data_IF_958250203190
#
_entry.id   IF_958250203190
#
_cell.length_a   1.000
_cell.length_b   1.000
_cell.length_c   1.000
_cell.angle_alpha   90.00
_cell.angle_beta   90.00
_cell.angle_gamma   90.00
#
_symmetry.space_group_name_H-M   'P 1'
#
loop_
_entity.id
_entity.type
_entity.pdbx_description
1 polymer ?
#
# COMPACT_ATOMS: atom_id res chain seq x y z
N UNK A 1 -14.24 14.02 -4.65
CA UNK A 1 -14.24 13.20 -3.64
C UNK A 1 -12.90 11.90 -3.88
N UNK A 2 -11.82 11.39 -2.74
CA UNK A 2 -10.46 11.60 -2.85
C UNK A 2 -10.44 10.50 -2.14
N UNK A 3 -9.36 9.09 -3.04
CA UNK A 3 -9.91 7.83 -2.24
C UNK A 3 -8.05 7.45 -2.20
N UNK A 4 -7.40 7.59 -0.61
CA UNK A 4 -6.16 7.36 -0.18
C UNK A 4 -5.86 5.71 0.48
N UNK A 5 -5.25 4.86 0.17
CA UNK A 5 -4.78 3.69 1.21
C UNK A 5 -3.39 3.58 1.63
N UNK A 6 -3.43 2.69 2.86
CA UNK A 6 -1.80 2.75 3.21
C UNK A 6 -1.92 1.39 3.51
N UNK A 7 -0.85 0.75 2.93
CA UNK A 7 -0.38 -0.44 3.42
C UNK A 7 0.99 -0.84 3.74
N UNK A 8 1.30 -2.39 3.98
CA UNK A 8 2.74 -2.57 4.18
C UNK A 8 2.96 -3.11 5.54
N UNK A 9 4.21 -3.71 6.15
CA UNK A 9 4.54 -4.63 7.42
C UNK A 9 3.81 -4.02 8.27
N UNK A 10 3.47 -4.78 9.76
CA UNK A 10 3.48 -4.46 10.86
C UNK A 10 4.57 -3.44 11.72
N UNK A 11 4.30 -2.31 12.41
CA UNK A 11 4.78 -1.78 12.89
C UNK A 11 5.83 -0.95 12.14
N UNK A 12 5.11 -0.65 10.18
CA UNK A 12 6.45 0.51 9.68
C UNK A 12 5.18 2.03 10.10
N UNK A 13 4.61 1.84 11.21
CA UNK A 13 4.04 3.53 11.26
C UNK A 13 2.86 3.77 10.53
N UNK A 14 2.17 3.12 9.92
CA UNK A 14 0.78 3.64 8.98
C UNK A 14 -0.34 4.08 9.92
N UNK A 15 -0.22 3.67 11.15
CA UNK A 15 -1.29 4.43 11.59
C UNK A 15 -1.21 5.74 12.20
N UNK A 16 0.36 6.03 12.07
CA UNK A 16 1.07 7.39 12.46
C UNK A 16 0.59 8.04 11.71
N UNK A 17 1.17 7.67 10.54
CA UNK A 17 0.95 8.58 9.48
C UNK A 17 -0.34 8.88 8.51
N UNK A 18 -1.46 7.93 8.90
CA UNK A 18 -3.16 8.13 8.88
C UNK A 18 -3.63 9.25 9.56
N UNK A 19 -3.55 8.80 10.85
CA UNK A 19 -3.90 10.26 11.99
C UNK A 19 -3.09 11.18 11.67
N UNK A 20 -2.19 11.23 11.39
CA UNK A 20 -1.29 12.39 11.02
C UNK A 20 -2.03 13.61 9.66
N UNK A 21 -2.76 12.40 8.32
CA UNK A 21 -3.37 12.79 7.66
C UNK A 21 -4.37 13.46 7.75
N UNK A 22 -5.42 12.33 8.75
CA UNK A 22 -6.99 13.11 9.25
C UNK A 22 -6.74 14.32 9.84
N UNK A 23 -5.64 14.04 11.05
CA UNK A 23 -5.73 15.63 11.44
C UNK A 23 -5.13 17.06 10.90
N UNK A 24 -4.51 16.75 9.69
CA UNK A 24 -4.60 17.99 8.58
C UNK A 24 -5.14 18.27 7.87
N UNK A 25 -6.22 16.86 7.49
CA UNK A 25 -7.32 16.97 6.25
C UNK A 25 -8.64 18.23 7.02
N UNK A 26 -8.84 17.63 8.76
CA UNK A 26 -9.94 18.39 9.75
C UNK A 26 -9.36 19.83 9.62
N UNK A 27 -8.54 19.92 9.92
CA UNK A 27 -7.80 21.12 9.98
C UNK A 27 -8.03 21.93 8.99
N UNK A 28 -8.05 21.58 7.72
CA UNK A 28 -8.55 22.42 6.36
C UNK A 28 -9.80 22.23 6.26
N UNK A 29 -11.08 21.79 6.97
CA UNK A 29 -12.11 21.71 6.82
C UNK A 29 -12.77 21.01 6.04
N UNK A 30 -11.63 19.69 5.69
CA UNK A 30 -12.08 18.50 4.67
C UNK A 30 -12.98 17.56 6.06
N UNK A 31 -14.06 17.11 5.06
CA UNK A 31 -14.74 15.76 5.51
C UNK A 31 -14.16 14.44 5.44
N UNK A 32 -13.23 14.09 6.12
CA UNK A 32 -12.70 12.52 5.95
C UNK A 32 -13.85 11.56 6.31
N UNK A 33 -13.61 10.24 6.04
CA UNK A 33 -14.03 8.89 6.23
C UNK A 33 -12.51 7.70 6.42
N UNK A 34 -12.88 7.60 7.59
CA UNK A 34 -11.27 5.99 7.90
C UNK A 34 -12.26 4.67 7.54
N UNK A 35 -12.07 3.86 6.65
CA UNK A 35 -12.29 2.63 6.72
C UNK A 35 -11.11 1.79 6.71
N UNK A 36 -10.97 0.87 7.93
CA UNK A 36 -10.40 -0.37 8.30
C UNK A 36 -10.54 -1.75 7.34
N UNK A 37 -9.73 -2.12 6.39
CA UNK A 37 -10.27 -3.24 5.64
C UNK A 37 -10.39 -4.00 6.29
N UNK A 38 -10.17 -4.68 7.53
CA UNK A 38 -10.49 -5.66 8.11
C UNK A 38 -11.87 -6.01 8.67
N UNK A 39 -11.98 -4.29 8.72
CA UNK A 39 -13.50 -5.01 10.20
C UNK A 39 -14.95 -4.07 8.95
N UNK A 40 -14.47 -3.26 8.17
CA UNK A 40 -15.24 -2.80 6.92
C UNK A 40 -15.56 -3.49 6.15
N UNK A 41 -14.45 -4.19 5.47
CA UNK A 41 -14.29 -4.69 3.94
C UNK A 41 -14.54 -6.13 4.09
N UNK A 42 -13.44 -7.18 4.72
CA UNK A 42 -13.35 -8.20 4.91
C UNK A 42 -14.25 -9.32 5.40
N UNK A 43 -15.06 -9.96 4.17
CA UNK A 43 -15.71 -10.93 4.75
C UNK A 43 -16.23 -12.00 4.89
N UNK A 44 -16.38 -12.53 6.22
CA UNK A 44 -16.20 -13.90 6.95
C UNK A 44 -15.49 -13.67 7.95
N UNK A 45 -15.54 -12.55 8.55
CA UNK A 45 -13.96 -12.95 9.14
C UNK A 45 -13.68 -13.54 10.72
N UNK A 46 -15.01 -13.65 11.44
CA UNK A 46 -15.66 -15.32 12.00
C UNK A 46 -15.14 -16.14 11.65
N UNK A 47 -15.47 -16.30 10.46
CA UNK A 47 -15.33 -17.86 9.51
C UNK A 47 -13.75 -17.89 9.69
N UNK A 48 -13.15 -17.41 8.76
CA UNK A 48 -11.41 -16.66 8.87
C UNK A 48 -10.74 -17.58 10.12
N UNK A 49 -11.18 -16.64 11.03
CA UNK A 49 -10.82 -17.09 12.50
C UNK A 49 -10.79 -18.55 12.76
N UNK A 50 -12.39 -18.84 12.80
CA UNK A 50 -12.51 -20.69 12.89
C UNK A 50 -11.89 -21.50 11.74
N UNK A 51 -11.90 -21.04 10.38
CA UNK A 51 -10.69 -22.05 9.69
C UNK A 51 -9.27 -21.69 9.81
N UNK A 52 -8.72 -21.09 9.96
CA UNK A 52 -7.26 -20.51 10.59
C UNK A 52 -6.63 -21.84 11.69
N UNK A 53 -7.92 -21.23 12.62
CA UNK A 53 -7.87 -22.81 14.12
C UNK A 53 -7.93 -24.15 13.59
N UNK A 54 -9.15 -23.96 13.09
CA UNK A 54 -8.55 -25.74 12.61
C UNK A 54 -7.96 -26.45 11.49
N UNK A 55 -7.94 -25.69 10.69
CA UNK A 55 -7.04 -26.13 9.18
C UNK A 55 -5.48 -25.72 9.46
N UNK A 56 -4.80 -25.14 9.81
CA UNK A 56 -4.00 -24.68 10.29
C UNK A 56 -3.02 -24.89 11.85
N UNK A 57 -3.52 -25.10 12.61
CA UNK A 57 -3.24 -25.36 14.00
C UNK A 57 -2.45 -24.08 14.48
N UNK A 58 -2.80 -22.99 14.12
CA UNK A 58 -2.24 -21.88 14.55
C UNK A 58 -2.46 -21.07 15.83
N UNK A 59 -1.39 -20.87 16.65
CA UNK A 59 -1.43 -20.47 17.93
C UNK A 59 -2.67 -18.81 18.15
N UNK A 60 -3.62 -19.03 19.22
CA UNK A 60 -4.45 -18.22 19.57
C UNK A 60 -3.93 -16.82 19.92
N UNK A 61 -4.34 -15.50 19.66
CA UNK A 61 -3.93 -14.53 20.49
C UNK A 61 -2.56 -13.54 19.79
N UNK A 62 -2.17 -12.20 20.49
CA UNK A 62 -1.57 -11.55 20.02
C UNK A 62 -0.30 -12.05 20.28
N UNK A 63 0.56 -12.35 19.01
CA UNK A 63 2.44 -12.91 19.64
C UNK A 63 2.97 -11.76 20.64
N UNK A 64 3.97 -12.13 21.25
CA UNK A 64 4.35 -11.17 22.40
C UNK A 64 6.07 -11.64 22.05
N UNK A 65 6.94 -10.77 22.39
CA UNK A 65 8.49 -11.20 22.24
C UNK A 65 8.78 -11.99 22.43
N UNK A 66 8.45 -12.90 23.46
CA UNK A 66 8.86 -14.42 24.05
C UNK A 66 8.14 -15.27 23.42
N UNK A 67 7.48 -15.03 22.76
CA UNK A 67 6.33 -16.06 22.06
C UNK A 67 5.57 -15.66 20.53
N UNK A 68 6.61 -15.37 19.91
CA UNK A 68 6.18 -14.83 18.44
C UNK A 68 5.07 -16.06 17.56
N UNK A 69 3.99 -15.15 17.41
CA UNK A 69 3.12 -15.99 16.12
C UNK A 69 3.97 -16.27 15.54
N UNK A 70 3.52 -17.96 15.62
CA UNK A 70 3.88 -18.83 13.93
C UNK A 70 2.49 -18.73 13.31
N UNK A 71 2.24 -17.67 12.69
CA UNK A 71 1.12 -17.48 11.55
C UNK A 71 1.54 -18.61 10.39
N UNK A 72 1.27 -20.10 10.57
CA UNK A 72 1.09 -20.93 9.54
C UNK A 72 0.03 -20.76 7.89
N UNK A 73 -0.73 -19.85 8.57
CA UNK A 73 -1.71 -18.98 7.73
C UNK A 73 -1.10 -18.25 6.42
N UNK A 74 -0.33 -17.74 6.67
CA UNK A 74 0.48 -16.46 5.60
C UNK A 74 1.60 -17.34 4.93
N UNK A 75 1.73 -17.31 3.43
CA UNK A 75 2.69 -18.31 2.56
C UNK A 75 2.83 -19.57 2.67
N UNK A 76 1.65 -20.31 2.89
CA UNK A 76 1.51 -21.72 2.79
C UNK A 76 1.13 -21.78 1.58
N UNK A 77 2.74 -22.64 1.21
CA UNK A 77 2.59 -23.63 -0.44
C UNK A 77 1.38 -24.61 -0.66
N UNK A 78 0.75 -25.05 0.45
CA UNK A 78 -0.84 -25.69 -0.39
C UNK A 78 -1.57 -25.27 -1.01
N UNK A 79 -1.73 -26.25 -2.42
CA UNK A 79 -2.73 -25.78 -3.11
C UNK A 79 -4.36 -25.54 -3.08
N UNK A 80 -4.37 -26.79 -2.29
CA UNK A 80 -5.88 -26.47 -1.85
C UNK A 80 -6.15 -25.11 -1.04
N UNK A 81 -5.32 -24.76 0.13
CA UNK A 81 -5.38 -23.81 0.41
C UNK A 81 -5.18 -22.13 0.07
N UNK A 82 -4.52 -22.43 -1.19
CA UNK A 82 -4.34 -20.94 -2.20
C UNK A 82 -5.63 -21.09 -2.82
N UNK A 83 -6.12 -21.66 -3.43
CA UNK A 83 -8.04 -21.79 -3.98
C UNK A 83 -8.58 -21.53 -3.57
N UNK A 84 -8.63 -21.53 -1.76
CA UNK A 84 -9.51 -21.17 -0.74
C UNK A 84 -9.58 -19.53 -0.70
N UNK A 85 -7.75 -18.97 -0.37
CA UNK A 85 -7.83 -18.01 -0.47
C UNK A 85 -8.57 -17.18 -1.56
N UNK A 86 -7.92 -17.53 -3.27
CA UNK A 86 -8.72 -16.85 -3.99
C UNK A 86 -9.77 -16.68 -3.99
N UNK A 87 -10.96 -17.60 -3.70
CA UNK A 87 -12.41 -17.70 -3.61
C UNK A 87 -12.59 -16.48 -2.35
N UNK A 88 -11.99 -16.20 -1.34
CA UNK A 88 -11.90 -15.38 0.17
C UNK A 88 -11.44 -13.83 -0.31
N UNK A 89 -10.50 -13.77 -1.60
CA UNK A 89 -9.78 -13.07 -1.97
C UNK A 89 -11.16 -12.15 -2.58
N UNK A 90 -11.92 -12.94 -3.56
CA UNK A 90 -12.51 -12.48 -4.39
C UNK A 90 -13.33 -11.95 -3.75
N UNK A 91 -14.21 -12.76 -2.96
CA UNK A 91 -15.37 -11.88 -1.44
C UNK A 91 -14.91 -10.39 -1.66
N UNK A 92 -13.46 -10.60 -0.81
CA UNK A 92 -13.34 -9.36 -0.02
C UNK A 92 -13.35 -8.62 -1.02
N UNK A 93 -12.54 -8.26 -2.86
CA UNK A 93 -12.07 -7.62 -3.91
C UNK A 93 -14.34 -6.48 -4.29
N UNK A 94 -14.91 -7.57 -3.93
CA UNK A 94 -16.14 -7.69 -4.10
C UNK A 94 -17.02 -6.34 -3.09
N UNK A 95 -16.75 -6.93 -1.95
CA UNK A 95 -16.93 -6.23 -0.95
C UNK A 95 -16.71 -4.87 -0.66
N UNK A 96 -15.54 -4.74 -1.55
CA UNK A 96 -14.56 -3.22 -1.56
C UNK A 96 -14.64 -2.75 -2.69
N UNK A 97 -15.50 -3.32 -3.61
CA UNK A 97 -16.08 -2.41 -4.87
C UNK A 97 -17.54 -1.87 -3.73
N UNK A 98 -18.40 -2.68 -2.56
CA UNK A 98 -19.35 -2.58 -2.47
C UNK A 98 -19.57 -0.97 -1.94
N UNK A 99 -18.22 -1.25 -0.86
CA UNK A 99 -17.70 -0.46 0.24
C UNK A 99 -17.60 0.66 -0.33
N UNK A 100 -16.47 1.05 -1.58
CA UNK A 100 -16.46 2.28 -2.35
C UNK A 100 -17.78 2.69 -2.67
N UNK A 101 -18.45 2.09 -3.40
CA UNK A 101 -19.58 2.51 -3.85
C UNK A 101 -20.81 3.46 -2.93
N UNK A 102 -20.77 2.68 -1.83
CA UNK A 102 -21.73 3.13 -0.93
C UNK A 102 -20.73 4.47 -0.12
N UNK A 103 -19.87 4.65 0.13
CA UNK A 103 -18.74 5.46 0.43
C UNK A 103 -19.19 6.98 -0.21
N UNK A 104 -18.74 6.70 -1.80
CA UNK A 104 -19.08 7.55 -2.73
C UNK A 104 -20.68 8.48 -2.73
N UNK A 105 -21.78 7.44 -2.50
CA UNK A 105 -22.82 8.11 -2.39
C UNK A 105 -22.87 9.25 -0.77
N UNK A 106 -22.27 9.02 0.32
CA UNK A 106 -21.74 9.84 0.99
C UNK A 106 -21.06 11.33 1.26
N UNK A 107 -21.38 12.26 1.65
CA UNK A 107 -21.07 13.64 1.10
C UNK A 107 -19.38 13.20 2.58
N UNK A 108 -18.70 13.04 2.04
CA UNK A 108 -17.44 12.63 1.98
C UNK A 108 -16.40 13.21 1.28
N UNK A 109 -15.04 14.44 1.64
CA UNK A 109 -14.57 14.94 0.71
C UNK A 109 -13.31 13.70 0.24
N UNK A 110 -12.37 13.00 1.26
CA UNK A 110 -11.58 12.21 0.79
C UNK A 110 -11.79 10.75 2.36
N UNK A 111 -11.75 9.87 1.74
CA UNK A 111 -11.82 8.45 2.27
C UNK A 111 -10.01 7.95 2.13
N UNK A 112 -10.05 7.48 3.96
CA UNK A 112 -8.68 7.03 4.12
C UNK A 112 -8.94 5.51 4.50
N UNK A 113 -8.21 4.63 3.62
CA UNK A 113 -8.11 3.23 4.09
C UNK A 113 -6.76 3.21 4.74
N UNK A 114 -7.50 2.21 5.70
CA UNK A 114 -6.01 1.73 6.94
C UNK A 114 -6.11 0.35 6.43
N UNK A 115 -4.81 -0.29 5.11
CA UNK A 115 -5.08 -1.39 4.43
C UNK A 115 -6.20 -1.43 3.57
N UNK A 116 -6.06 -2.07 2.37
CA UNK A 116 -6.31 -2.83 1.14
C UNK A 116 -6.03 -3.78 0.71
N UNK A 117 -6.89 -4.05 0.00
CA UNK A 117 -6.47 -5.32 -0.87
C UNK A 117 -5.18 -5.62 -1.25
N UNK A 118 -4.58 -4.74 -1.10
CA UNK A 118 -3.07 -5.14 -1.26
C UNK A 118 -2.41 -6.03 -0.48
N UNK A 119 -2.78 -5.44 1.04
CA UNK A 119 -2.13 -6.40 2.24
C UNK A 119 -3.02 -7.82 2.04
N UNK A 120 -3.50 -8.27 1.68
CA UNK A 120 -4.47 -9.59 1.13
C UNK A 120 -3.71 -9.98 0.33
N UNK A 121 -3.41 -9.40 -1.32
CA UNK A 121 -2.09 -9.79 -2.18
C UNK A 121 -1.06 -10.25 -2.24
N UNK A 122 -0.27 -9.51 -1.14
CA UNK A 122 0.68 -9.49 -0.72
C UNK A 122 0.87 -11.09 0.23
N UNK A 123 0.49 -11.44 0.65
CA UNK A 123 -0.08 -12.89 0.97
C UNK A 123 -0.04 -14.22 0.16
N UNK A 124 -0.26 -13.95 -1.09
CA UNK A 124 0.21 -14.51 -1.82
C UNK A 124 0.92 -15.38 -2.84
N UNK A 125 1.79 -16.45 -3.14
CA UNK A 125 2.67 -16.61 -3.41
C UNK A 125 3.12 -16.27 -4.93
N UNK A 126 3.48 -14.80 -4.88
CA UNK A 126 3.79 -13.99 -6.05
C UNK A 126 4.74 -14.52 -7.20
N UNK A 127 5.60 -15.42 -6.53
CA UNK A 127 6.70 -16.45 -7.15
C UNK A 127 6.07 -17.20 -8.55
N UNK A 128 4.54 -17.22 -8.16
CA UNK A 128 4.03 -18.32 -9.16
C UNK A 128 3.42 -17.51 -10.06
N UNK A 129 3.27 -18.27 -11.27
CA UNK A 129 2.88 -17.14 -12.45
C UNK A 129 1.07 -17.29 -12.25
N UNK A 130 0.59 -18.68 -11.22
CA UNK A 130 -1.22 -18.10 -11.16
C UNK A 130 -1.11 -17.41 -10.54
N UNK A 131 -0.53 -17.20 -9.51
CA UNK A 131 -1.07 -16.10 -8.20
C UNK A 131 -0.79 -14.96 -8.62
N UNK A 132 0.26 -14.92 -9.32
CA UNK A 132 0.53 -13.54 -9.82
C UNK A 132 -0.46 -13.20 -10.75
N UNK A 133 -1.02 -14.02 -11.74
CA UNK A 133 -2.30 -13.72 -12.71
C UNK A 133 -3.62 -13.31 -11.78
N UNK A 134 -3.86 -14.12 -10.59
CA UNK A 134 -4.90 -13.87 -10.01
C UNK A 134 -4.62 -12.55 -9.21
N UNK A 135 -3.68 -11.84 -8.46
CA UNK A 135 -3.49 -10.99 -7.89
C UNK A 135 -3.67 -9.49 -9.61
N UNK A 136 -3.17 -9.75 -10.48
CA UNK A 136 -3.49 -8.89 -11.48
C UNK A 136 -4.58 -8.66 -11.77
N UNK A 137 -5.25 -10.11 -11.88
CA UNK A 137 -6.71 -9.78 -12.44
C UNK A 137 -7.84 -8.94 -10.92
N UNK A 138 -7.35 -9.15 -9.81
CA UNK A 138 -8.26 -9.25 -8.94
C UNK A 138 -7.78 -7.00 -8.61
N UNK A 139 -6.35 -6.84 -9.14
CA UNK A 139 -6.61 -5.71 -8.84
C UNK A 139 -7.02 -4.97 -9.92
N UNK A 140 -7.25 -5.54 -11.02
CA UNK A 140 -7.90 -4.59 -12.18
C UNK A 140 -9.57 -4.66 -12.13
N UNK A 141 -10.02 -5.88 -11.15
CA UNK A 141 -11.52 -5.70 -10.93
C UNK A 141 -11.70 -4.59 -9.63
N UNK A 142 -11.04 -4.16 -8.88
CA UNK A 142 -11.13 -2.83 -7.35
C UNK A 142 -11.07 -2.10 -7.88
N UNK A 143 -12.10 -0.61 -7.33
CA UNK A 143 -11.25 0.85 -7.57
C UNK A 143 -10.06 0.95 -7.02
N UNK A 144 -9.48 1.48 -8.09
CA UNK A 144 -7.99 1.98 -7.96
C UNK A 144 -8.23 3.27 -6.44
N UNK A 145 -7.30 3.01 -5.35
CA UNK A 145 -7.34 4.49 -4.85
C UNK A 145 -6.46 5.50 -5.46
N UNK A 146 -6.58 6.95 -5.59
CA UNK A 146 -6.50 8.12 -6.37
C UNK A 146 -4.86 8.06 -5.87
N UNK A 147 -4.45 7.47 -4.50
CA UNK A 147 -3.28 7.59 -4.29
C UNK A 147 -2.72 6.73 -3.33
N UNK A 148 -2.37 5.55 -3.70
CA UNK A 148 -1.99 3.87 -2.84
C UNK A 148 -0.62 4.39 -2.10
N UNK A 149 -0.10 4.55 -1.08
CA UNK A 149 0.61 3.93 -0.36
C UNK A 149 1.34 2.80 0.19
N UNK A 150 2.30 2.75 0.02
CA UNK A 150 3.15 1.63 0.97
C UNK A 150 4.20 2.18 1.38
N UNK A 151 3.67 2.03 3.03
CA UNK A 151 5.06 2.58 4.56
C UNK A 151 5.79 1.49 4.32
N UNK A 152 6.86 1.57 4.14
CA UNK A 152 8.06 0.83 3.98
C UNK A 152 8.71 0.73 5.42
N UNK A 153 9.37 0.26 5.99
CA UNK A 153 10.14 0.69 7.46
C UNK A 153 11.49 -0.68 7.50
N UNK A 154 11.85 -0.80 7.90
CA UNK A 154 13.55 -1.53 8.52
C UNK A 154 12.59 -2.56 9.34
N UNK A 155 12.98 -3.56 8.47
CA UNK A 155 12.10 -5.20 9.41
C UNK A 155 12.42 -5.21 10.90
N UNK A 156 13.83 -4.62 11.28
CA UNK A 156 14.37 -5.00 12.40
C UNK A 156 13.53 -3.70 13.46
N UNK A 157 13.61 -3.18 13.34
CA UNK A 157 12.98 -1.51 13.39
C UNK A 157 11.47 -1.89 13.54
N UNK A 158 10.65 -2.55 12.47
CA UNK A 158 9.00 -2.67 12.75
C UNK A 158 9.02 -3.81 13.46
N UNK A 159 9.86 -5.02 13.81
CA UNK A 159 9.78 -6.12 14.52
C UNK A 159 9.79 -5.65 16.19
N UNK A 160 10.78 -4.61 15.98
CA UNK A 160 11.30 -4.10 17.84
C UNK A 160 9.88 -3.36 18.14
N UNK A 161 8.90 -2.76 17.20
CA UNK A 161 7.71 -1.65 17.84
C UNK A 161 6.39 -2.77 17.79
N UNK A 162 6.85 -3.48 17.41
CA UNK A 162 5.48 -4.81 17.03
C UNK A 162 6.16 -6.38 16.70
N UNK A 163 6.65 -6.58 18.27
CA UNK A 163 6.90 -7.89 18.19
C UNK A 163 5.91 -9.46 17.99
N UNK A 164 5.30 -9.29 17.18
CA UNK A 164 4.33 -9.84 16.60
C UNK A 164 4.31 -11.55 16.05
N UNK A 165 5.66 -11.28 15.33
CA UNK A 165 5.91 -12.11 14.21
C UNK A 165 7.61 -12.36 14.43
N UNK A 166 7.96 -13.54 14.11
CA UNK A 166 9.16 -13.51 13.69
C UNK A 166 9.81 -12.59 12.50
N UNK A 167 11.00 -12.19 12.85
CA UNK A 167 12.26 -11.06 11.89
C UNK A 167 12.08 -11.92 10.28
N UNK A 168 11.83 -13.21 10.10
CA UNK A 168 12.14 -13.56 8.77
C UNK A 168 10.96 -13.54 8.39
N UNK A 169 9.95 -13.72 9.35
CA UNK A 169 8.08 -13.15 8.13
C UNK A 169 8.47 -11.96 8.09
N UNK A 170 8.36 -10.44 8.81
CA UNK A 170 8.70 -9.65 8.40
C UNK A 170 9.06 -9.26 7.26
N UNK A 171 10.60 -9.95 6.92
CA UNK A 171 11.49 -9.67 6.21
C UNK A 171 11.06 -9.75 4.74
N UNK A 172 10.46 -11.77 4.84
CA UNK A 172 9.97 -12.03 3.43
C UNK A 172 8.36 -11.41 3.00
N UNK A 173 7.23 -10.75 4.25
CA UNK A 173 6.35 -9.43 4.07
C UNK A 173 6.57 -8.60 3.50
N UNK A 174 7.69 -7.96 3.84
CA UNK A 174 8.19 -6.83 3.16
C UNK A 174 8.54 -6.96 1.73
N UNK A 175 9.02 -7.81 1.40
CA UNK A 175 9.46 -8.34 0.17
C UNK A 175 8.17 -8.53 -0.80
N UNK A 176 7.59 -8.74 -0.14
CA UNK A 176 6.18 -9.15 -0.75
C UNK A 176 5.36 -8.30 -1.25
N UNK A 177 5.53 -7.25 -0.31
CA UNK A 177 4.60 -6.13 -0.60
C UNK A 177 5.50 -5.45 -1.75
N UNK A 178 6.90 -5.25 -2.03
CA UNK A 178 7.79 -4.36 -3.41
C UNK A 178 7.39 -5.02 -4.02
N UNK A 179 6.50 -7.01 -4.12
CA UNK A 179 6.26 -7.34 -5.49
C UNK A 179 4.94 -7.13 -6.03
N UNK A 180 4.27 -6.85 -5.06
CA UNK A 180 3.03 -6.82 -5.40
C UNK A 180 2.52 -5.15 -5.75
N UNK A 181 3.75 -3.94 -5.46
CA UNK A 181 3.85 -2.79 -5.55
C UNK A 181 4.37 -3.14 -6.69
N UNK A 182 5.51 -3.54 -7.47
CA UNK A 182 5.66 -3.54 -9.07
C UNK A 182 5.00 -4.08 -9.86
N UNK A 183 3.46 -5.03 -9.72
CA UNK A 183 2.93 -5.66 -10.12
C UNK A 183 1.74 -4.43 -10.41
N UNK A 184 1.49 -3.96 -9.55
CA UNK A 184 -0.12 -3.04 -9.61
C UNK A 184 0.46 -1.34 -10.37
N UNK A 185 2.05 -1.26 -10.05
CA UNK A 185 2.76 -0.04 -11.29
C UNK A 185 2.07 1.26 -10.48
N UNK A 186 1.24 1.44 -9.65
CA UNK A 186 0.39 2.74 -9.04
C UNK A 186 0.39 2.95 -7.57
N UNK A 187 1.88 2.30 -7.26
CA UNK A 187 1.40 1.96 -5.14
C UNK A 187 2.97 2.69 -5.19
N UNK A 188 3.08 4.12 -4.47
CA UNK A 188 3.81 5.19 -4.15
C UNK A 188 4.66 4.49 -3.08
N UNK A 189 5.71 4.25 -2.92
CA UNK A 189 6.58 3.55 -1.69
C UNK A 189 7.29 5.22 -0.48
N UNK A 190 6.46 4.75 0.40
CA UNK A 190 7.31 5.55 1.04
C UNK A 190 8.34 5.39 2.28
N UNK A 191 9.29 5.26 1.92
CA UNK A 191 10.92 5.46 2.08
C UNK A 191 11.02 5.49 3.81
N UNK A 192 11.42 4.67 5.09
CA UNK A 192 11.78 4.80 5.55
C UNK A 192 12.65 7.01 6.04
N UNK A 193 12.09 7.20 6.93
CA UNK A 193 12.26 8.39 7.33
C UNK A 193 11.76 8.80 8.37
N UNK A 194 11.88 10.01 8.99
CA UNK A 194 11.14 11.37 10.44
C UNK A 194 10.46 11.06 10.26
N UNK A 195 9.39 10.72 11.15
CA UNK A 195 7.67 10.75 11.01
C UNK A 195 7.37 12.05 10.72
N UNK A 196 7.79 13.23 10.78
CA UNK A 196 7.32 14.86 10.23
C UNK A 196 8.11 14.97 8.77
N UNK A 197 9.18 14.19 8.43
CA UNK A 197 9.32 14.38 6.73
C UNK A 197 8.36 13.43 6.18
N UNK A 198 8.14 12.48 6.72
CA UNK A 198 7.32 11.25 6.47
C UNK A 198 5.49 11.68 5.88
N UNK A 199 5.11 12.48 6.96
CA UNK A 199 3.75 13.42 7.12
C UNK A 199 4.07 14.46 6.21
N UNK A 200 5.08 15.07 6.21
CA UNK A 200 5.55 16.34 4.73
C UNK A 200 4.93 15.80 3.57
N UNK A 201 5.64 14.61 3.37
CA UNK A 201 5.78 14.25 1.69
C UNK A 201 4.16 13.38 1.81
N UNK A 202 3.51 13.18 2.17
CA UNK A 202 2.23 12.45 2.36
C UNK A 202 1.48 13.87 1.92
N UNK A 203 1.39 15.19 2.74
CA UNK A 203 0.43 16.08 2.32
C UNK A 203 0.78 16.70 1.51
N UNK A 204 2.37 16.85 0.58
CA UNK A 204 2.56 17.35 -0.18
C UNK A 204 1.63 16.44 -1.67
N UNK A 205 1.79 15.38 -1.52
CA UNK A 205 1.56 14.31 -2.35
C UNK A 205 -0.09 14.50 -2.76
N UNK A 206 -0.68 14.39 -1.50
CA UNK A 206 -2.23 14.92 -1.32
C UNK A 206 -2.59 16.14 -1.89
N UNK A 207 -1.89 17.68 -1.66
CA UNK A 207 -2.43 18.43 -2.03
C UNK A 207 -2.51 19.02 -3.76
N UNK A 208 -1.60 17.99 -4.18
CA UNK A 208 -1.26 18.06 -5.70
C UNK A 208 -2.46 17.00 -6.11
N UNK A 209 -3.15 16.38 -5.44
CA UNK A 209 -4.06 15.47 -5.86
C UNK A 209 -5.36 16.32 -5.38
N UNK A 210 -5.50 16.88 -4.49
CA UNK A 210 -6.71 17.78 -4.09
C UNK A 210 -7.10 19.19 -4.82
N UNK A 211 -5.83 19.39 -5.46
CA UNK A 211 -5.84 20.93 -6.26
C UNK A 211 -5.33 20.65 -7.75
N UNK A 212 -6.58 20.64 -8.65
CA UNK A 212 -6.07 20.32 -9.94
C UNK A 212 -5.27 21.22 -10.55
N UNK A 213 -4.01 20.62 -11.38
CA UNK A 213 -2.93 21.81 -11.77
C UNK A 213 -3.80 22.46 -12.33
N UNK A 214 -3.81 24.29 -12.23
CA UNK A 214 -4.17 25.10 -12.67
C UNK A 214 -3.49 25.10 -14.05
N UNK A 215 -4.69 25.19 -15.70
CA UNK A 215 -4.53 25.04 -16.76
C UNK A 215 -3.61 25.56 -17.57
N UNK A 216 -3.29 26.81 -16.85
CA UNK A 216 -2.39 28.27 -16.77
C UNK A 216 -1.43 27.99 -16.61
N UNK A 217 -0.66 27.14 -15.78
CA UNK A 217 0.64 26.62 -15.04
C UNK A 217 1.31 25.97 -16.25
N UNK A 218 0.50 24.60 -16.66
CA UNK A 218 1.04 24.16 -17.47
C UNK A 218 1.55 24.95 -19.14
N UNK A 219 0.93 25.57 -19.44
CA UNK A 219 1.24 26.33 -21.17
C UNK A 219 2.20 27.31 -20.51
N UNK A 220 2.76 27.86 -19.55
CA UNK A 220 4.10 28.20 -18.40
C UNK A 220 5.37 27.27 -18.99
N UNK A 221 5.13 26.19 -18.79
CA UNK A 221 6.41 24.96 -18.51
C UNK A 221 7.00 24.81 -20.39
N UNK A 222 7.31 25.74 -20.75
CA UNK A 222 7.91 25.66 -22.36
C UNK A 222 9.18 24.92 -21.94
N UNK A 223 9.86 24.07 -22.38
CA UNK A 223 11.08 23.24 -23.07
C UNK A 223 11.82 24.49 -22.68
N UNK A 224 13.08 24.53 -21.55
CA UNK A 224 14.06 25.17 -21.33
C UNK A 224 15.05 24.50 -22.53
N UNK A 225 15.25 25.57 -23.64
CA UNK A 225 15.97 25.11 -24.97
C UNK A 225 17.45 24.47 -24.53
N UNK A 226 17.53 23.05 -25.05
CA UNK A 226 18.95 22.79 -24.41
C UNK A 226 19.94 23.59 -25.23
N UNK A 227 21.26 24.18 -24.31
CA UNK A 227 22.08 24.65 -24.75
C UNK A 227 22.93 23.98 -26.29
N UNK A 228 22.59 24.77 -27.32
CA UNK A 228 23.43 24.44 -28.73
C UNK A 228 24.74 23.71 -28.48
N UNK A 229 25.50 22.64 -28.63
CA UNK A 229 26.94 22.46 -28.35
C UNK A 229 27.06 23.52 -29.07
N UNK A 230 28.47 24.23 -28.53
CA UNK A 230 29.02 25.19 -29.80
C UNK A 230 30.61 24.26 -30.39
N UNK A 231 29.97 25.09 -31.31
CA UNK A 231 31.18 24.60 -32.61
C UNK A 231 32.71 24.68 -31.99
N UNK A 232 33.19 23.71 -31.55
CA UNK A 232 34.70 23.74 -31.66
C UNK A 232 35.22 23.77 -33.27
N UNK A 233 35.82 24.40 -33.80
CA UNK A 233 35.96 24.41 -35.10
C UNK A 233 38.00 24.52 -34.66
N UNK A 234 38.02 23.34 -35.64
CA UNK A 234 39.67 22.42 -35.71
C UNK A 234 40.28 23.94 -36.48
N UNK A 235 41.60 24.49 -35.81
CA UNK A 235 42.31 24.54 -36.11
C UNK A 235 43.70 25.42 -34.97
N UNK A 236 44.34 24.66 -35.09
CA UNK A 236 45.73 25.05 -34.56
C UNK A 236 46.41 23.97 -34.30
N UNK A 237 46.53 22.83 -34.93
CA UNK A 237 47.86 22.26 -35.25
C UNK A 237 49.35 22.53 -36.42
N UNK A 238 50.28 22.71 -36.07
CA UNK A 238 51.27 23.24 -36.84
C UNK A 238 52.79 24.21 -35.45
N UNK A 239 53.41 23.63 -34.62
CA UNK A 239 54.81 23.65 -34.84
C UNK A 239 55.38 24.45 -34.21
N UNK A 240 56.81 24.34 -33.96
CA UNK A 240 57.72 23.34 -34.00
C UNK A 240 57.69 23.14 -32.69
#
# INVERSE_FOLDING_TARGET
MTIVSFSGIDGAGKSTQISGLEDWLHRSALRTRLVTFWDDVVCFSRYREFLSFKAFKGDRGVGSPEKPLHRRDKNVSSWPLTLMRFGLYFADALSLCLTVRKARKSHVDVIIFDRYIYDELANLPLTHKSARLFAWLVLKLVPQPDIAYLIDADPVAAQTRKPEYPLDFVRRNREAYFRLAQLAGNITVVEPDSIDAMKTRIRVEMLQKLVPPDPNTAARRSPVSAPTPANISSRELIEP
#
